data_IF_730548148834
#
_entry.id   IF_730548148834
#
_cell.length_a   1.000
_cell.length_b   1.000
_cell.length_c   1.000
_cell.angle_alpha   90.00
_cell.angle_beta   90.00
_cell.angle_gamma   90.00
#
_symmetry.space_group_name_H-M   'P 1'
#
loop_
_entity.id
_entity.type
_entity.pdbx_description
1 polymer ?
#
# COMPACT_ATOMS: atom_id res chain seq x y z
N UNK A 1 -4.06 -15.56 -4.71
CA UNK A 1 -2.81 -14.53 -3.37
C UNK A 1 -3.28 -13.27 -4.03
N UNK A 2 -3.55 -12.41 -2.81
CA UNK A 2 -4.19 -10.88 -3.33
C UNK A 2 -2.94 -9.84 -2.87
N UNK A 3 -2.52 -9.24 -3.29
CA UNK A 3 -1.32 -8.43 -2.99
C UNK A 3 -1.99 -6.90 -2.01
N UNK A 4 -1.49 -6.41 -1.62
CA UNK A 4 -1.81 -5.11 -1.21
C UNK A 4 -0.70 -4.23 -0.97
N UNK A 5 -0.43 -3.11 -1.70
CA UNK A 5 0.60 -2.32 -1.93
C UNK A 5 1.00 -1.32 -0.94
N UNK A 6 2.16 -1.44 -0.52
CA UNK A 6 3.16 -0.07 -0.10
C UNK A 6 2.83 1.12 -0.48
N UNK A 7 2.93 1.80 0.07
CA UNK A 7 2.77 3.31 -0.79
C UNK A 7 4.23 3.47 -1.53
N UNK A 8 5.42 3.14 -1.26
CA UNK A 8 6.20 3.41 -2.01
C UNK A 8 6.59 2.33 -3.39
N UNK A 9 6.02 0.99 -2.59
CA UNK A 9 6.25 0.20 -3.63
C UNK A 9 5.17 0.42 -5.31
N UNK A 10 4.26 1.12 -4.91
CA UNK A 10 3.08 1.77 -5.77
C UNK A 10 3.98 2.86 -6.47
N UNK A 11 4.56 3.68 -5.63
CA UNK A 11 5.23 5.19 -6.57
C UNK A 11 6.49 4.51 -7.27
N UNK A 12 7.18 3.38 -6.78
CA UNK A 12 8.34 2.83 -7.85
C UNK A 12 7.78 2.07 -9.25
N UNK A 13 6.48 1.43 -8.81
CA UNK A 13 5.74 0.69 -10.40
C UNK A 13 5.27 1.77 -10.77
N UNK A 14 4.50 2.83 -10.76
CA UNK A 14 4.08 3.75 -11.31
C UNK A 14 5.31 4.93 -12.21
N UNK A 15 6.28 4.82 -11.59
CA UNK A 15 7.64 5.38 -12.53
C UNK A 15 8.59 4.53 -12.79
N UNK A 16 8.62 3.22 -13.13
CA UNK A 16 9.40 2.51 -13.33
C UNK A 16 10.88 2.50 -12.78
N UNK A 17 10.41 2.77 -11.86
CA UNK A 17 12.09 2.96 -10.51
C UNK A 17 12.78 1.71 -10.52
N UNK A 18 14.36 2.02 -10.66
CA UNK A 18 14.96 0.29 -10.47
C UNK A 18 15.07 0.41 -9.14
N UNK A 19 14.54 0.91 -8.46
CA UNK A 19 14.42 1.46 -6.96
C UNK A 19 13.80 -0.71 -6.07
N UNK A 20 12.59 -0.53 -7.21
CA UNK A 20 11.38 -1.80 -7.26
C UNK A 20 12.03 -2.94 -7.79
N UNK A 21 11.96 -4.19 -6.46
CA UNK A 21 13.01 -5.39 -7.18
C UNK A 21 12.04 -6.32 -7.88
N UNK A 22 13.01 -7.29 -8.48
CA UNK A 22 12.59 -8.19 -9.86
C UNK A 22 11.39 -8.81 -8.78
N UNK A 23 11.72 -9.06 -7.60
CA UNK A 23 10.44 -10.15 -6.68
C UNK A 23 9.36 -9.04 -6.89
N UNK A 24 9.48 -8.45 -6.68
CA UNK A 24 8.17 -6.96 -6.50
C UNK A 24 7.74 -6.83 -7.79
N UNK A 25 8.36 -6.68 -8.79
CA UNK A 25 7.57 -6.72 -10.13
C UNK A 25 6.92 -7.78 -10.52
N UNK A 26 7.39 -9.11 -10.23
CA UNK A 26 6.85 -10.32 -10.63
C UNK A 26 5.62 -10.95 -9.78
N UNK A 27 5.45 -10.19 -8.72
CA UNK A 27 4.36 -10.52 -7.53
C UNK A 27 3.58 -9.31 -8.53
N UNK A 28 3.59 -8.33 -8.74
CA UNK A 28 2.96 -6.92 -9.09
C UNK A 28 2.37 -7.60 -10.35
N UNK A 29 3.22 -8.06 -11.51
CA UNK A 29 2.75 -8.48 -12.47
C UNK A 29 1.53 -9.82 -12.94
N UNK A 30 2.00 -10.56 -12.07
CA UNK A 30 1.48 -12.21 -11.93
C UNK A 30 0.36 -12.33 -11.01
N UNK A 31 0.22 -11.28 -10.30
CA UNK A 31 -0.70 -11.31 -8.98
C UNK A 31 -2.30 -10.47 -9.10
N UNK A 32 -2.85 -10.84 -8.12
CA UNK A 32 -4.14 -10.10 -7.73
C UNK A 32 -3.48 -8.78 -6.80
N UNK A 33 -3.44 -7.79 -7.42
CA UNK A 33 -3.29 -6.51 -6.96
C UNK A 33 -4.41 -5.62 -6.64
N UNK A 34 -4.59 -5.20 -5.18
CA UNK A 34 -5.04 -4.05 -4.44
C UNK A 34 -4.32 -2.96 -4.14
N UNK A 35 -4.79 -1.56 -4.23
CA UNK A 35 -4.27 -0.05 -4.09
C UNK A 35 -5.35 0.30 -3.37
N UNK A 36 -5.02 0.48 -1.65
CA UNK A 36 -5.93 0.86 -0.32
C UNK A 36 -6.33 2.35 -0.90
N UNK A 37 -7.46 3.00 -0.58
CA UNK A 37 -8.13 4.30 -0.23
C UNK A 37 -7.00 5.04 0.71
N UNK A 38 -6.28 4.51 1.78
CA UNK A 38 -5.26 5.20 2.26
C UNK A 38 -3.91 5.85 1.71
N UNK A 39 -3.62 4.38 0.65
CA UNK A 39 -2.44 5.18 -0.24
C UNK A 39 -2.40 6.29 -1.05
N UNK A 40 -3.94 6.44 -1.79
CA UNK A 40 -4.74 7.37 -2.55
C UNK A 40 -4.01 8.83 -1.85
N UNK A 41 -5.14 8.56 -0.31
CA UNK A 41 -5.30 9.78 0.46
C UNK A 41 -3.47 10.13 0.68
N UNK A 42 -2.58 9.58 1.06
CA UNK A 42 -1.64 10.00 1.58
C UNK A 42 -1.02 10.71 0.30
N UNK A 43 -0.74 10.27 -1.22
CA UNK A 43 -0.34 10.06 -2.00
C UNK A 43 -1.06 12.11 -2.43
N UNK A 44 -2.23 12.13 -2.42
CA UNK A 44 -3.08 13.47 -2.30
C UNK A 44 -2.52 14.13 -1.40
N UNK A 45 -2.52 13.89 -0.20
CA UNK A 45 -1.85 14.73 0.71
C UNK A 45 -0.72 15.35 0.53
N UNK A 46 0.19 14.79 0.39
CA UNK A 46 1.75 14.98 0.29
C UNK A 46 1.71 15.80 -1.47
N UNK A 47 1.14 15.41 -2.18
CA UNK A 47 1.11 16.15 -3.52
C UNK A 47 0.57 17.54 -3.32
N UNK A 48 -0.42 17.85 -2.46
CA UNK A 48 -1.05 19.22 -2.05
C UNK A 48 -0.07 20.17 -1.47
N UNK A 49 0.49 19.29 -0.76
CA UNK A 49 1.70 20.23 0.07
C UNK A 49 2.95 20.42 -0.85
N UNK A 50 3.01 19.81 -1.87
CA UNK A 50 4.49 20.37 -2.59
C UNK A 50 5.19 19.19 -2.72
N UNK A 51 5.05 17.91 -1.88
CA UNK A 51 6.57 16.90 -1.24
C UNK A 51 6.57 16.09 -2.63
N UNK A 52 5.54 15.91 -3.72
CA UNK A 52 5.78 14.56 -4.45
C UNK A 52 5.17 15.57 -5.32
N UNK A 53 5.36 15.03 -7.11
CA UNK A 53 4.63 14.57 -8.25
C UNK A 53 3.74 13.24 -8.26
N UNK A 54 2.59 13.47 -8.61
CA UNK A 54 1.56 12.33 -8.85
C UNK A 54 0.93 12.48 -9.92
N UNK A 55 -0.04 11.27 -10.70
CA UNK A 55 -0.85 11.92 -12.04
C UNK A 55 -2.17 12.49 -11.65
N UNK A 56 -2.39 13.65 -12.21
CA UNK A 56 -3.40 14.25 -12.07
C UNK A 56 -4.89 13.35 -11.27
N UNK A 57 -4.80 12.36 -11.92
CA UNK A 57 -6.20 11.69 -12.00
C UNK A 57 -5.33 9.83 -11.66
N UNK A 58 -4.62 10.28 -10.48
CA UNK A 58 -3.66 8.51 -9.84
C UNK A 58 -5.43 8.08 -9.58
N UNK A 59 -6.64 7.85 -9.07
CA UNK A 59 -7.25 7.29 -9.09
C UNK A 59 -7.91 6.04 -10.77
N UNK A 60 -8.07 7.14 -11.06
CA UNK A 60 -8.39 6.73 -12.98
C UNK A 60 -6.85 5.59 -13.52
N UNK A 61 -5.64 6.13 -12.79
CA UNK A 61 -4.64 5.72 -13.79
C UNK A 61 -4.85 4.28 -12.71
N UNK A 62 -4.44 4.27 -11.53
CA UNK A 62 -4.54 2.96 -10.82
C UNK A 62 -5.89 2.06 -11.21
N UNK A 63 -7.04 2.09 -11.92
CA UNK A 63 -8.08 1.35 -12.46
C UNK A 63 -7.25 0.81 -13.54
N UNK A 64 -7.32 1.60 -14.23
CA UNK A 64 -6.70 1.78 -15.93
C UNK A 64 -5.54 0.46 -16.12
N UNK A 65 -4.53 0.29 -14.43
CA UNK A 65 -3.31 -0.29 -14.42
C UNK A 65 -4.13 -1.70 -13.86
N UNK A 66 -5.55 -2.20 -13.80
CA UNK A 66 -6.47 -3.61 -13.34
C UNK A 66 -5.99 -3.82 -11.88
N UNK A 67 -5.69 -2.70 -11.14
CA UNK A 67 -5.53 -3.35 -9.70
C UNK A 67 -6.45 -2.47 -9.11
N UNK A 68 -7.15 -3.40 -8.24
CA UNK A 68 -8.34 -3.41 -7.64
C UNK A 68 -8.46 -2.37 -6.28
N UNK A 69 -9.66 -1.62 -5.99
CA UNK A 69 -9.34 -0.52 -5.23
C UNK A 69 -9.95 -1.09 -3.63
N UNK A 70 -9.33 -1.17 -2.70
CA UNK A 70 -9.54 -1.19 -0.93
C UNK A 70 -10.40 -0.16 -0.12
N UNK A 71 -11.23 -0.51 -0.15
CA UNK A 71 -11.82 0.72 0.77
C UNK A 71 -11.25 0.75 2.15
N UNK A 72 -10.66 1.60 3.35
CA UNK A 72 -10.65 1.70 4.52
C UNK A 72 -12.30 1.93 5.11
N UNK A 73 -12.97 0.86 6.01
CA UNK A 73 -13.52 1.04 6.67
C UNK A 73 -13.55 0.31 8.38
N UNK A 74 -14.40 0.66 8.83
CA UNK A 74 -14.60 0.27 10.38
C UNK A 74 -13.91 -0.35 10.92
N UNK A 75 -14.22 -1.81 10.10
CA UNK A 75 -13.00 -2.64 11.08
C UNK A 75 -11.90 -2.48 10.77
N UNK A 76 -11.66 -2.06 9.57
CA UNK A 76 -9.85 -1.56 9.84
C UNK A 76 -9.66 -0.75 11.02
N UNK A 77 -10.24 0.11 10.51
CA UNK A 77 -10.24 1.21 11.68
C UNK A 77 -10.20 0.71 13.65
N UNK A 78 -11.03 -0.10 13.51
CA UNK A 78 -10.71 -0.89 15.12
C UNK A 78 -9.80 -1.72 15.37
N UNK A 79 -9.19 -2.10 14.64
CA UNK A 79 -7.89 -3.14 14.41
C UNK A 79 -6.79 -2.37 15.01
N UNK A 80 -6.48 -0.70 14.43
CA UNK A 80 -5.57 -0.42 14.55
C UNK A 80 -5.13 -0.22 16.29
N UNK A 81 -6.10 -0.06 17.08
CA UNK A 81 -5.80 -0.02 18.60
C UNK A 81 -4.98 -1.12 18.89
N UNK A 82 -4.80 -2.45 18.53
CA UNK A 82 -4.40 -3.63 19.18
C UNK A 82 -2.81 -3.90 18.09
N UNK A 83 -2.46 -2.80 17.11
CA UNK A 83 -1.35 -3.59 16.54
C UNK A 83 -0.30 -2.79 17.53
N UNK A 84 0.72 -3.45 17.72
CA UNK A 84 1.95 -2.79 18.33
C UNK A 84 2.72 -2.05 17.90
N UNK A 85 3.33 -1.51 17.99
CA UNK A 85 4.25 -0.20 17.98
C UNK A 85 5.47 -0.05 17.20
N UNK A 86 5.92 -0.93 16.23
CA UNK A 86 6.64 -1.60 15.10
C UNK A 86 7.15 -0.18 14.48
N UNK A 87 5.82 0.42 13.89
CA UNK A 87 6.16 1.46 13.14
C UNK A 87 5.36 2.60 14.12
N UNK A 88 5.57 3.75 13.54
CA UNK A 88 4.87 4.94 14.22
C UNK A 88 3.50 5.62 13.19
N UNK A 89 4.34 5.71 11.86
CA UNK A 89 3.43 6.49 10.37
C UNK A 89 1.83 5.64 10.73
N UNK A 90 0.79 6.78 10.71
CA UNK A 90 -0.48 6.45 10.29
C UNK A 90 -0.70 5.50 9.65
N UNK A 91 -0.07 6.22 8.28
CA UNK A 91 -0.61 5.72 6.83
C UNK A 91 -0.40 4.05 6.81
N UNK A 92 1.22 3.77 7.23
CA UNK A 92 1.29 2.24 7.35
C UNK A 92 1.35 1.66 7.72
N UNK A 93 0.56 2.16 9.41
CA UNK A 93 -0.40 1.35 10.28
C UNK A 93 -1.59 0.93 9.85
N UNK A 94 -2.69 1.87 9.09
CA UNK A 94 -3.55 1.82 8.62
C UNK A 94 -3.75 0.45 7.68
N UNK A 95 -2.28 0.50 6.51
CA UNK A 95 -2.32 -0.62 5.58
C UNK A 95 -2.09 -2.00 6.51
N UNK A 96 -1.75 -1.52 6.88
CA UNK A 96 -0.99 -3.06 8.07
C UNK A 96 -2.18 -3.75 8.89
N UNK A 97 -3.20 -2.91 9.26
CA UNK A 97 -4.43 -3.15 10.05
C UNK A 97 -5.47 -3.95 8.62
N UNK A 98 -5.33 -3.06 7.42
CA UNK A 98 -6.29 -3.69 6.23
C UNK A 98 -5.93 -5.30 5.38
N UNK A 99 -4.57 -5.04 6.09
CA UNK A 99 -3.90 -6.62 5.64
C UNK A 99 -4.00 -7.70 6.72
N UNK A 100 -4.13 -6.93 7.37
CA UNK A 100 -4.65 -8.07 8.41
C UNK A 100 -5.74 -8.31 9.06
N UNK A 101 -7.03 -7.40 8.62
CA UNK A 101 -8.01 -7.88 8.55
C UNK A 101 -8.71 -8.67 7.51
N UNK A 102 -7.91 -8.38 6.41
CA UNK A 102 -8.91 -8.82 5.05
C UNK A 102 -7.58 -9.68 4.49
N UNK A 103 -6.62 -10.47 5.13
CA UNK A 103 -5.84 -11.84 4.82
C UNK A 103 -5.53 -11.76 3.76
N UNK A 104 -4.71 -9.82 3.52
CA UNK A 104 -3.47 -9.35 2.42
C UNK A 104 -2.35 -10.01 2.86
N UNK A 105 -1.46 -10.66 1.14
CA UNK A 105 -0.31 -9.99 1.76
C UNK A 105 0.30 -8.94 1.41
N UNK A 106 0.71 -7.81 2.29
CA UNK A 106 1.50 -6.53 2.48
C UNK A 106 2.60 -6.61 1.55
N UNK A 107 2.86 -5.61 0.22
CA UNK A 107 4.00 -6.03 -0.96
C UNK A 107 5.00 -4.46 0.03
N UNK A 108 6.06 -4.75 0.28
CA UNK A 108 6.82 -3.77 1.41
C UNK A 108 7.79 -3.69 1.20
N UNK A 109 8.91 -2.79 1.28
CA UNK A 109 9.91 -2.44 1.47
C UNK A 109 10.66 -1.99 2.58
N UNK A 110 9.60 -1.72 3.93
CA UNK A 110 10.04 -1.33 5.34
C UNK A 110 9.93 -2.76 6.15
N UNK A 111 11.29 -2.89 6.52
CA UNK A 111 11.60 -3.56 7.88
C UNK A 111 10.74 -3.34 8.78
N UNK A 112 10.00 -2.75 9.07
CA UNK A 112 9.14 -1.62 10.55
C UNK A 112 7.83 -3.20 9.80
N UNK A 113 7.98 -2.99 8.85
CA UNK A 113 6.02 -3.32 8.22
C UNK A 113 6.57 -4.58 8.36
N UNK A 114 7.37 -5.48 8.30
CA UNK A 114 7.73 -7.21 8.54
C UNK A 114 7.56 -7.52 10.09
N UNK A 115 7.89 -6.77 10.87
CA UNK A 115 7.74 -7.00 12.28
C UNK A 115 5.99 -7.72 12.78
N UNK A 116 5.54 -7.41 11.80
CA UNK A 116 3.62 -7.41 12.26
C UNK A 116 3.52 -8.78 11.80
N UNK A 117 2.84 -9.00 12.53
CA UNK A 117 1.59 -10.43 12.35
C UNK A 117 1.24 -10.60 11.10
N UNK A 118 1.34 -10.52 10.01
CA UNK A 118 0.74 -10.37 8.66
C UNK A 118 1.34 -11.10 8.18
N UNK A 119 0.84 -11.26 6.58
CA UNK A 119 2.04 -12.19 5.03
C UNK A 119 2.30 -10.63 4.83
N UNK A 120 3.79 -10.77 4.24
CA UNK A 120 4.57 -9.52 3.84
C UNK A 120 5.34 -10.37 2.43
N UNK A 121 5.66 -9.35 1.76
CA UNK A 121 6.69 -9.72 0.68
C UNK A 121 7.85 -8.96 0.12
#
# INVERSE_FOLDING_TARGET
MTFLLDTHVLLWWLGDSPRLSASHREAIQGGDVVVSAVTVAELEIKASMGKIEIPDDLNDVVEELGFGSLPFNSRHAVALRDLPFHHRDPFDRMLISQAKVDGLTFLTVDENCRRYDIATR
#
